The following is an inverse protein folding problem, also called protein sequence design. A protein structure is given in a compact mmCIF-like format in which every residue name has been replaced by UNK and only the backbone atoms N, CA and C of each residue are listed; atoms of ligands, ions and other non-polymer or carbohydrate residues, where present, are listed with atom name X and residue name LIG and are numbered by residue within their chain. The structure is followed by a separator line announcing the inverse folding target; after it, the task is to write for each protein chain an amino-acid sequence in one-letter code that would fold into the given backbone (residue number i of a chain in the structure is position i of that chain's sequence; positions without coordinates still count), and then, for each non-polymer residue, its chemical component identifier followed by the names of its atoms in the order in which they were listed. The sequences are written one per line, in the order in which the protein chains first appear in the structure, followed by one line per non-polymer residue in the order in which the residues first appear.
data_IF_477518742711
#
_entry.id   IF_477518742711
#
_cell.length_a   1.000
_cell.length_b   1.000
_cell.length_c   1.000
_cell.angle_alpha   90.00
_cell.angle_beta   90.00
_cell.angle_gamma   90.00
#
_symmetry.space_group_name_H-M   'P 1'
#
loop_
_entity.id
_entity.type
_entity.pdbx_description
1 polymer ?
#
# COMPACT_ATOMS: atom_id res chain seq x y z
N UNK A 1 5.06 8.31 -31.62
CA UNK A 1 4.27 9.45 -31.10
C UNK A 1 4.03 8.26 -29.72
N UNK A 2 5.17 8.61 -28.72
CA UNK A 2 5.33 7.22 -27.61
C UNK A 2 4.51 7.48 -26.38
N UNK A 3 2.89 7.22 -26.07
CA UNK A 3 2.55 7.20 -24.92
C UNK A 3 3.03 6.90 -23.99
N UNK A 4 3.40 7.84 -23.66
CA UNK A 4 4.00 8.10 -21.90
C UNK A 4 3.06 7.45 -20.36
N UNK A 5 3.40 6.30 -20.22
CA UNK A 5 2.03 5.74 -19.47
C UNK A 5 2.14 6.48 -18.06
N UNK A 6 0.83 7.48 -17.85
CA UNK A 6 1.32 8.22 -17.40
C UNK A 6 0.66 7.77 -15.38
N UNK A 7 1.54 8.27 -14.30
CA UNK A 7 1.32 7.93 -13.37
C UNK A 7 0.06 8.28 -12.48
N UNK A 8 -0.92 7.87 -13.24
CA UNK A 8 -2.50 8.42 -12.88
C UNK A 8 -2.98 7.58 -12.09
N UNK A 9 -3.50 7.74 -10.75
CA UNK A 9 -4.54 8.09 -9.74
C UNK A 9 -4.59 7.71 -8.59
N UNK A 10 -3.52 6.91 -7.77
CA UNK A 10 -2.89 6.50 -6.42
C UNK A 10 -2.33 8.07 -5.93
N UNK A 11 -1.74 8.73 -6.43
CA UNK A 11 -1.00 9.59 -5.62
C UNK A 11 -1.69 11.23 -5.48
N UNK A 12 -2.86 10.95 -6.71
CA UNK A 12 -3.80 12.00 -6.10
C UNK A 12 -5.12 11.84 -4.70
N UNK A 13 -5.17 10.36 -4.39
CA UNK A 13 -6.06 10.27 -3.40
C UNK A 13 -5.28 10.46 -2.13
N UNK A 14 -3.94 10.11 -2.40
CA UNK A 14 -3.13 10.26 -0.84
C UNK A 14 -2.35 11.26 -0.23
N UNK A 15 -2.51 11.81 0.20
CA UNK A 15 -2.05 13.43 1.00
C UNK A 15 -1.14 12.65 1.66
N UNK A 16 0.22 12.62 1.91
CA UNK A 16 1.32 12.60 2.80
C UNK A 16 1.42 13.70 4.11
N UNK A 17 1.34 13.59 4.59
CA UNK A 17 0.89 14.34 6.03
C UNK A 17 2.37 14.53 6.90
N UNK A 18 3.23 14.92 6.80
CA UNK A 18 4.43 15.53 7.74
C UNK A 18 5.76 14.67 7.69
N UNK A 19 7.26 15.40 7.50
CA UNK A 19 8.08 15.04 8.56
C UNK A 19 8.08 16.34 9.46
N UNK A 20 8.20 15.81 10.88
CA UNK A 20 7.52 16.52 12.78
C UNK A 20 8.61 17.41 12.67
N UNK A 21 8.05 18.88 12.90
CA UNK A 21 9.00 19.88 13.77
C UNK A 21 8.16 19.58 15.36
N UNK A 22 9.28 19.43 16.02
CA UNK A 22 8.79 19.36 17.35
C UNK A 22 8.21 19.91 18.39
N UNK A 23 7.40 19.21 19.10
CA UNK A 23 6.81 19.33 20.50
C UNK A 23 6.98 18.38 21.00
N UNK A 24 8.65 18.96 22.34
CA UNK A 24 8.40 18.09 23.25
C UNK A 24 7.69 18.42 24.72
N UNK A 25 7.23 16.87 24.81
CA UNK A 25 6.33 16.28 26.26
C UNK A 25 7.32 15.18 26.79
N UNK A 26 7.28 15.65 28.19
CA UNK A 26 8.07 15.27 28.74
C UNK A 26 8.26 13.80 28.96
N UNK A 27 9.25 12.75 28.88
CA UNK A 27 9.30 11.36 28.80
C UNK A 27 9.83 10.59 27.31
N UNK A 28 10.94 11.05 27.20
CA UNK A 28 11.84 9.87 26.24
C UNK A 28 11.60 8.70 25.36
N UNK A 29 10.71 8.77 25.16
CA UNK A 29 10.03 7.08 24.14
C UNK A 29 10.39 8.54 22.82
N UNK A 30 11.06 8.45 21.77
CA UNK A 30 11.25 8.45 20.32
C UNK A 30 10.32 7.27 19.70
N UNK A 31 9.11 7.70 20.09
CA UNK A 31 8.34 6.58 18.52
C UNK A 31 8.60 6.27 17.79
N UNK A 32 9.16 6.08 16.56
CA UNK A 32 9.12 6.10 15.80
C UNK A 32 8.41 7.50 14.73
N UNK A 33 8.53 8.11 13.79
CA UNK A 33 7.62 8.62 13.15
C UNK A 33 7.18 8.24 11.58
N UNK A 34 5.84 7.17 12.37
CA UNK A 34 4.91 6.86 11.49
C UNK A 34 4.98 7.32 10.32
N UNK A 35 5.17 6.89 8.84
CA UNK A 35 4.35 7.59 8.10
C UNK A 35 2.88 7.33 7.30
N UNK A 36 2.75 8.69 6.98
CA UNK A 36 1.31 9.00 7.19
C UNK A 36 0.72 9.03 5.96
N UNK A 37 -0.23 8.34 5.54
CA UNK A 37 -0.92 8.65 4.34
C UNK A 37 -2.69 9.18 4.89
N UNK A 38 -3.53 9.53 3.96
CA UNK A 38 -4.90 10.17 3.91
C UNK A 38 -5.12 10.08 2.85
N UNK A 39 -6.40 8.88 3.24
CA UNK A 39 -7.04 8.66 1.70
C UNK A 39 -8.55 9.35 2.02
N UNK A 40 -8.63 10.61 1.16
CA UNK A 40 -9.69 11.63 1.18
C UNK A 40 -11.19 11.28 0.62
N UNK A 41 -10.57 9.77 -0.46
CA UNK A 41 -11.75 9.62 -1.10
C UNK A 41 -11.32 7.93 -1.59
N UNK A 42 -12.40 6.96 -2.05
CA UNK A 42 -12.16 5.75 -2.02
C UNK A 42 -10.86 5.84 -3.42
N UNK A 43 -10.04 4.91 -2.51
CA UNK A 43 -8.69 4.53 -3.82
C UNK A 43 -9.30 3.43 -4.45
N UNK A 44 -8.74 3.13 -5.78
CA UNK A 44 -8.86 2.13 -6.52
C UNK A 44 -7.30 1.67 -6.73
N UNK A 45 -6.88 0.13 -6.42
CA UNK A 45 -5.73 0.18 -7.07
C UNK A 45 -6.28 -0.45 -8.80
N UNK A 46 -6.36 -0.39 -9.54
CA UNK A 46 -6.78 -0.65 -10.70
C UNK A 46 -5.80 -1.77 -11.24
N UNK A 47 -6.75 -3.27 -11.82
CA UNK A 47 -6.03 -4.61 -13.11
C UNK A 47 -4.84 -3.77 -13.08
N UNK A 48 -3.55 -4.87 -12.97
CA UNK A 48 -2.50 -4.88 -13.43
C UNK A 48 -1.00 -3.86 -13.01
N UNK A 49 -1.83 -3.21 -12.15
CA UNK A 49 -1.15 -2.56 -10.75
C UNK A 49 -0.71 -2.81 -9.77
N UNK A 50 0.21 -2.73 -8.90
CA UNK A 50 0.85 -3.16 -7.59
C UNK A 50 0.79 -1.77 -6.64
N UNK A 51 0.50 -2.26 -5.36
CA UNK A 51 0.48 -1.50 -4.06
C UNK A 51 0.92 -1.99 -3.04
N UNK A 52 2.59 -1.29 -2.91
CA UNK A 52 3.28 -1.81 -1.95
C UNK A 52 3.31 -1.18 -1.22
N UNK A 53 3.03 -1.40 0.81
CA UNK A 53 2.96 -0.75 1.52
C UNK A 53 4.19 -1.11 2.31
N UNK A 54 4.86 -0.36 2.99
CA UNK A 54 6.28 -0.11 3.43
C UNK A 54 5.83 -0.94 4.97
N UNK A 55 6.22 -1.60 6.35
CA UNK A 55 6.43 -1.74 7.30
C UNK A 55 6.37 0.20 7.61
N UNK A 56 5.65 0.17 9.61
CA UNK A 56 5.34 1.45 10.37
C UNK A 56 4.22 2.64 9.32
N UNK A 57 3.73 2.19 8.33
CA UNK A 57 3.00 2.88 7.50
C UNK A 57 1.57 2.92 7.54
N UNK A 58 0.99 4.01 8.10
CA UNK A 58 -0.22 4.02 8.76
C UNK A 58 -1.07 4.93 7.59
N UNK A 59 -2.23 4.37 7.13
CA UNK A 59 -3.47 4.84 6.10
C UNK A 59 -4.36 5.04 6.89
N UNK A 60 -4.82 6.21 7.02
CA UNK A 60 -5.91 7.16 7.49
C UNK A 60 -7.07 7.27 6.59
N UNK A 61 -7.99 6.61 6.68
CA UNK A 61 -9.47 6.92 5.93
C UNK A 61 -10.41 7.90 6.22
N UNK A 62 -11.13 9.00 5.27
CA UNK A 62 -11.57 9.72 5.34
C UNK A 62 -13.51 8.95 5.89
N UNK A 63 -14.02 9.70 6.24
CA UNK A 63 -15.25 9.22 6.21
C UNK A 63 -16.16 8.27 5.19
N UNK A 64 -16.90 7.31 5.23
CA UNK A 64 -17.25 6.75 3.82
C UNK A 64 -15.97 6.67 2.80
N UNK A 65 -14.97 6.16 3.16
CA UNK A 65 -14.27 5.98 2.12
C UNK A 65 -13.29 4.52 1.74
N UNK A 66 -12.99 4.43 0.72
CA UNK A 66 -12.57 2.51 0.44
C UNK A 66 -11.14 2.18 -0.18
N UNK A 67 -10.58 1.35 0.35
CA UNK A 67 -9.32 0.26 -0.38
C UNK A 67 -10.07 -0.65 -1.51
N UNK A 68 -10.43 -0.11 -2.98
CA UNK A 68 -10.96 -1.17 -3.58
C UNK A 68 -9.57 -1.68 -4.38
N UNK A 69 -8.91 -2.95 -4.47
CA UNK A 69 -7.80 -3.95 -5.13
C UNK A 69 -8.74 -4.87 -6.15
N UNK A 70 -8.28 -4.26 -7.50
CA UNK A 70 -8.94 -4.93 -8.43
C UNK A 70 -7.20 -5.32 -8.85
N UNK A 71 -6.14 -4.68 -9.13
CA UNK A 71 -4.66 -5.44 -8.91
C UNK A 71 -4.66 -6.24 -7.87
N UNK A 72 -3.03 -5.91 -7.57
CA UNK A 72 -2.32 -6.87 -6.15
C UNK A 72 -2.02 -5.77 -5.41
N UNK A 73 -1.81 -6.30 -3.46
CA UNK A 73 -1.98 -5.54 -2.71
C UNK A 73 -0.64 -6.40 -1.79
N UNK A 74 0.53 -5.77 -1.66
CA UNK A 74 1.62 -6.17 -0.36
C UNK A 74 1.70 -5.07 0.47
N UNK A 75 0.77 -5.07 1.69
CA UNK A 75 1.20 -4.65 2.89
C UNK A 75 2.10 -5.88 3.90
N UNK A 76 3.16 -5.36 4.10
CA UNK A 76 4.27 -6.34 4.49
C UNK A 76 4.58 -5.37 5.96
N UNK A 77 3.88 -5.20 7.14
CA UNK A 77 4.36 -4.64 8.66
C UNK A 77 5.67 -5.87 8.85
N UNK A 78 5.82 -5.31 9.94
CA UNK A 78 6.85 -6.17 10.80
C UNK A 78 6.34 -5.82 12.38
N UNK A 79 6.94 -6.45 13.12
CA UNK A 79 6.72 -6.60 14.71
C UNK A 79 7.09 -5.52 15.33
N UNK A 80 5.81 -4.68 15.91
CA UNK A 80 6.26 -3.51 16.24
C UNK A 80 6.65 -1.99 14.91
N UNK A 81 6.20 -2.76 13.83
CA UNK A 81 6.06 -1.40 12.62
C UNK A 81 5.28 -2.50 11.73
N UNK A 82 4.06 -2.70 12.54
CA UNK A 82 2.82 -2.56 11.69
C UNK A 82 2.18 -1.89 10.52
N UNK A 83 1.73 -2.48 9.50
CA UNK A 83 0.67 -1.75 8.35
C UNK A 83 -0.53 -1.11 9.14
N UNK A 84 -0.89 -0.56 9.30
CA UNK A 84 -1.94 0.38 9.99
C UNK A 84 -3.02 0.65 9.04
N UNK A 85 -4.70 0.53 9.10
CA UNK A 85 -5.67 0.92 8.19
C UNK A 85 -6.74 1.01 9.06
N UNK A 86 -6.81 2.53 8.92
CA UNK A 86 -7.84 3.20 10.69
C UNK A 86 -8.48 4.68 10.22
N UNK A 87 -9.41 4.58 10.60
CA UNK A 87 -10.30 6.16 10.64
C UNK A 87 -8.97 7.26 10.31
N UNK A 88 -9.60 8.63 9.99
CA UNK A 88 -8.92 9.84 10.12
C UNK A 88 -8.85 10.05 11.20
N UNK A 89 -10.16 10.06 11.96
CA UNK A 89 -10.09 10.43 13.45
C UNK A 89 -9.31 9.84 14.49
N UNK A 90 -8.79 8.66 14.07
CA UNK A 90 -7.97 7.59 14.80
C UNK A 90 -6.79 8.24 15.70
N UNK A 91 -6.50 9.11 16.47
CA UNK A 91 -5.48 10.22 17.20
C UNK A 91 -4.78 8.84 17.75
N UNK A 92 -4.93 8.00 18.48
CA UNK A 92 -4.10 6.60 18.84
C UNK A 92 -2.74 6.91 17.92
N UNK A 93 -2.99 6.55 16.43
CA UNK A 93 -2.89 6.15 15.02
C UNK A 93 -1.99 7.39 14.50
N UNK A 94 -0.80 7.72 15.36
CA UNK A 94 -0.31 8.59 14.84
C UNK A 94 -0.71 10.06 14.45
N UNK A 95 -1.52 10.49 15.78
CA UNK A 95 -1.72 12.25 16.17
C UNK A 95 -3.03 12.80 15.22
N UNK A 96 -3.72 13.48 15.71
CA UNK A 96 -4.92 14.33 15.24
C UNK A 96 -4.38 15.22 13.83
N UNK A 97 -4.71 14.39 12.53
CA UNK A 97 -4.12 14.43 12.00
C UNK A 97 -5.71 15.78 11.04
N UNK A 98 -6.84 15.00 11.57
CA UNK A 98 -8.21 16.00 11.26
C UNK A 98 -7.72 17.30 11.77
N UNK A 99 -6.79 17.79 12.43
CA UNK A 99 -6.82 19.02 13.19
C UNK A 99 -7.57 19.33 14.17
N UNK A 100 -9.00 18.79 14.59
CA UNK A 100 -10.05 19.17 15.54
C UNK A 100 -10.00 18.72 17.12
N UNK A 101 -8.64 18.16 17.07
CA UNK A 101 -8.34 18.72 18.85
C UNK A 101 -9.14 16.72 18.98
N UNK A 102 -9.96 17.15 19.95
CA UNK A 102 -10.51 16.04 20.83
C UNK A 102 -12.22 15.91 20.23
N UNK A 103 -12.75 16.66 19.45
CA UNK A 103 -13.83 17.14 18.51
C UNK A 103 -14.93 15.66 18.26
N UNK A 104 -13.94 14.88 17.52
CA UNK A 104 -14.19 13.54 17.26
C UNK A 104 -13.48 12.54 17.67
N UNK A 105 -13.68 11.36 17.67
CA UNK A 105 -12.78 10.12 18.05
C UNK A 105 -13.31 9.33 16.69
N UNK A 106 -12.25 8.06 17.11
CA UNK A 106 -12.87 6.73 16.09
C UNK A 106 -14.25 5.98 16.36
N UNK A 107 -15.06 5.64 15.33
CA UNK A 107 -16.26 5.04 15.50
C UNK A 107 -16.36 3.48 14.29
N UNK A 108 -16.91 2.39 14.83
CA UNK A 108 -17.21 1.49 14.06
C UNK A 108 -17.74 2.15 12.83
N UNK A 109 -17.71 1.28 11.12
CA UNK A 109 -18.25 1.91 10.33
C UNK A 109 -17.71 3.40 10.01
N UNK A 110 -16.60 4.17 10.56
CA UNK A 110 -16.17 5.18 10.14
C UNK A 110 -15.56 5.38 8.29
N UNK A 111 -15.21 4.14 8.06
CA UNK A 111 -14.92 4.05 7.04
C UNK A 111 -15.26 2.27 5.97
N UNK A 112 -15.52 2.28 4.79
CA UNK A 112 -16.05 1.28 4.38
C UNK A 112 -15.00 -0.28 4.34
N UNK A 113 -13.85 0.10 4.22
CA UNK A 113 -12.73 -1.14 4.53
C UNK A 113 -12.25 -1.67 2.90
N UNK A 114 -11.29 -2.45 3.08
CA UNK A 114 -10.83 -3.24 1.95
C UNK A 114 -11.69 -3.64 1.03
N UNK A 115 -11.55 -4.14 -0.12
CA UNK A 115 -12.60 -4.93 -0.80
C UNK A 115 -11.19 -4.98 -1.79
N UNK A 116 -11.20 -6.75 -2.08
CA UNK A 116 -10.53 -7.27 -3.41
C UNK A 116 -11.38 -7.58 -4.25
N UNK A 117 -11.33 -7.06 -5.63
CA UNK A 117 -12.32 -7.42 -6.48
C UNK A 117 -11.56 -8.32 -8.01
N UNK A 118 -10.09 -8.80 -7.50
CA UNK A 118 -9.72 -9.34 -8.69
C UNK A 118 -9.82 -11.07 -8.04
N UNK A 119 -9.49 -11.73 -9.01
CA UNK A 119 -9.71 -13.18 -8.91
C UNK A 119 -7.96 -14.10 -9.28
N UNK A 120 -7.04 -13.15 -9.71
CA UNK A 120 -6.01 -13.66 -10.77
C UNK A 120 -4.38 -13.00 -9.74
N UNK A 121 -4.14 -11.90 -9.24
CA UNK A 121 -3.03 -11.63 -8.28
C UNK A 121 -3.06 -12.11 -7.09
N UNK A 122 -1.77 -11.89 -6.81
CA UNK A 122 -1.33 -12.33 -5.17
C UNK A 122 -1.78 -11.08 -4.09
N UNK A 123 -2.27 -11.35 -3.31
CA UNK A 123 -2.45 -10.27 -2.33
C UNK A 123 -2.12 -10.38 -0.70
N UNK A 124 -1.08 -9.59 -0.05
CA UNK A 124 -0.51 -10.17 0.99
C UNK A 124 -0.63 -8.97 2.46
N UNK A 125 -0.95 -9.61 3.37
CA UNK A 125 -1.18 -8.76 4.37
C UNK A 125 -0.69 -9.80 5.45
N UNK A 126 0.93 -8.91 5.88
CA UNK A 126 1.84 -9.76 6.73
C UNK A 126 1.65 -8.60 7.92
N UNK A 127 1.40 -8.81 9.41
CA UNK A 127 1.96 -7.87 10.28
C UNK A 127 1.14 -6.46 9.96
N UNK A 128 -0.74 -6.64 10.40
CA UNK A 128 -1.31 -5.65 9.48
C UNK A 128 -2.15 -5.43 10.79
N UNK A 129 -2.66 -3.63 11.05
CA UNK A 129 -3.88 -3.62 11.75
C UNK A 129 -4.88 -3.28 10.78
N UNK A 130 -6.27 -3.87 11.14
CA UNK A 130 -7.05 -3.00 10.27
C UNK A 130 -8.26 -2.73 11.32
N UNK A 131 -8.96 -1.46 11.66
CA UNK A 131 -9.71 -0.91 12.63
C UNK A 131 -10.47 0.26 12.21
N UNK A 132 -11.57 0.30 12.49
CA UNK A 132 -12.40 1.11 12.91
C UNK A 132 -13.53 0.87 11.29
N UNK A 133 -13.28 -0.10 10.63
CA UNK A 133 -13.74 -0.19 9.36
C UNK A 133 -15.12 -0.83 9.14
N UNK A 134 -16.39 -0.41 8.35
CA UNK A 134 -17.86 -1.45 8.47
C UNK A 134 -17.28 -2.57 8.24
N UNK A 135 -16.39 -3.08 7.47
CA UNK A 135 -15.83 -4.20 6.91
C UNK A 135 -14.09 -4.43 7.03
N UNK A 136 -13.79 -5.30 7.78
CA UNK A 136 -12.45 -4.75 7.69
C UNK A 136 -11.49 -4.97 6.15
N UNK A 137 -11.64 -6.50 5.90
CA UNK A 137 -11.37 -6.87 4.79
C UNK A 137 -12.52 -7.79 4.33
N UNK A 138 -13.14 -7.47 2.75
CA UNK A 138 -13.56 -8.70 1.50
C UNK A 138 -12.46 -8.81 1.18
N UNK A 139 -13.29 -10.23 0.24
CA UNK A 139 -12.18 -10.55 -0.39
C UNK A 139 -13.44 -11.96 -1.17
N UNK A 140 -13.16 -11.60 -2.49
CA UNK A 140 -13.63 -13.11 -3.44
C UNK A 140 -12.48 -14.40 -3.09
N UNK A 141 -12.75 -15.54 -3.80
CA UNK A 141 -11.73 -16.22 -4.23
C UNK A 141 -10.58 -15.56 -4.86
N UNK A 142 -9.39 -15.82 -4.46
CA UNK A 142 -8.30 -15.27 -4.86
C UNK A 142 -7.25 -16.51 -5.41
N UNK A 143 -6.70 -16.30 -6.26
CA UNK A 143 -5.74 -16.71 -6.33
C UNK A 143 -4.35 -17.43 -5.33
N UNK A 144 -4.39 -16.27 -4.74
CA UNK A 144 -3.39 -16.09 -3.87
C UNK A 144 -3.71 -14.84 -2.56
N UNK A 145 -4.42 -15.42 -1.45
CA UNK A 145 -4.66 -14.46 -0.71
C UNK A 145 -3.84 -15.02 0.64
N UNK A 146 -2.65 -14.36 1.35
CA UNK A 146 -2.06 -14.58 2.58
C UNK A 146 -1.88 -13.45 3.49
N UNK A 147 -3.22 -13.86 4.56
CA UNK A 147 -2.92 -13.21 5.88
C UNK A 147 -1.97 -13.85 6.83
N UNK A 148 -1.12 -13.05 7.36
CA UNK A 148 -0.35 -13.83 8.61
C UNK A 148 -0.18 -12.52 9.58
N UNK A 149 -0.43 -12.99 10.81
CA UNK A 149 -0.33 -11.85 11.87
C UNK A 149 -0.82 -10.75 11.77
N UNK A 150 -2.56 -10.98 11.15
CA UNK A 150 -3.06 -9.64 11.09
C UNK A 150 -4.02 -9.58 12.12
N UNK A 151 -4.40 -8.32 12.92
CA UNK A 151 -5.46 -8.05 13.65
C UNK A 151 -6.56 -7.37 13.16
N UNK A 152 -7.71 -7.84 13.53
CA UNK A 152 -8.93 -7.06 13.25
C UNK A 152 -9.39 -6.42 14.58
N UNK A 153 -9.84 -5.00 14.36
CA UNK A 153 -10.99 -4.78 16.16
C UNK A 153 -11.58 -3.51 15.94
N UNK A 154 -12.38 -3.11 16.38
CA UNK A 154 -12.83 -2.21 16.21
C UNK A 154 -14.15 -1.58 14.90
N UNK A 155 -14.03 -2.77 14.44
CA UNK A 155 -14.80 -3.09 12.88
C UNK A 155 -16.34 -3.04 13.08
N UNK A 156 -17.45 -2.50 12.15
CA UNK A 156 -18.59 -2.73 12.50
C UNK A 156 -19.37 -4.19 12.15
N UNK A 157 -19.67 -4.28 10.52
CA UNK A 157 -20.11 -5.19 10.23
C UNK A 157 -19.88 -6.82 11.00
N UNK A 158 -18.35 -6.82 10.06
CA UNK A 158 -17.93 -8.03 10.00
C UNK A 158 -16.25 -7.57 9.90
N UNK A 159 -15.19 -8.03 10.53
CA UNK A 159 -13.82 -8.44 11.02
C UNK A 159 -13.26 -8.65 9.02
N UNK A 160 -13.42 -10.25 8.94
CA UNK A 160 -13.09 -10.60 7.45
C UNK A 160 -14.28 -11.48 6.95
N UNK A 161 -14.41 -11.10 5.62
CA UNK A 161 -15.72 -12.01 5.05
C UNK A 161 -14.77 -12.63 3.43
N UNK A 162 -14.64 -13.70 3.01
CA UNK A 162 -13.94 -14.30 2.48
C UNK A 162 -14.73 -15.32 1.37
N UNK A 163 -15.31 -15.05 0.20
CA UNK A 163 -15.75 -15.68 -0.71
C UNK A 163 -16.79 -15.67 -0.24
N UNK A 164 -17.83 -14.68 0.18
CA UNK A 164 -19.17 -14.44 0.75
C UNK A 164 -19.23 -14.89 2.21
N UNK A 165 -18.55 -15.07 2.92
CA UNK A 165 -18.56 -16.20 3.92
C UNK A 165 -17.98 -15.41 4.95
N UNK A 166 -18.80 -14.70 6.54
CA UNK A 166 -18.07 -14.37 7.11
C UNK A 166 -16.76 -15.20 7.59
N UNK A 167 -15.88 -14.88 8.26
CA UNK A 167 -14.87 -15.65 8.65
C UNK A 167 -14.65 -15.87 10.44
N UNK A 168 -14.55 -16.66 10.79
CA UNK A 168 -14.29 -16.43 12.47
C UNK A 168 -12.96 -15.57 13.10
N UNK A 169 -13.04 -14.32 12.85
CA UNK A 169 -11.96 -13.66 13.74
C UNK A 169 -12.60 -13.35 15.08
N UNK A 170 -11.58 -13.76 16.09
CA UNK A 170 -11.63 -13.03 17.36
C UNK A 170 -11.15 -11.08 17.19
N UNK A 171 -12.12 -10.83 18.14
CA UNK A 171 -11.98 -9.13 18.34
C UNK A 171 -10.09 -8.93 18.80
N UNK A 172 -9.19 -8.35 18.15
CA UNK A 172 -8.13 -7.71 18.33
C UNK A 172 -6.81 -9.31 18.90
N UNK A 173 -7.25 -10.06 18.53
CA UNK A 173 -5.94 -11.23 18.19
C UNK A 173 -5.82 -11.65 17.09
N UNK A 174 -4.46 -11.84 16.71
CA UNK A 174 -3.46 -12.23 15.69
C UNK A 174 -4.42 -12.97 15.05
N UNK A 175 -4.84 -12.91 13.42
CA UNK A 175 -5.44 -14.22 12.60
C UNK A 175 -4.51 -14.14 11.26
N UNK A 176 -4.56 -15.46 11.17
CA UNK A 176 -3.79 -16.09 9.67
C UNK A 176 -4.84 -16.80 9.10
N UNK A 177 -4.52 -16.52 7.71
CA UNK A 177 -5.52 -17.18 6.62
C UNK A 177 -4.72 -17.17 5.22
N UNK A 178 -4.85 -18.11 4.73
CA UNK A 178 -3.97 -18.49 3.61
C UNK A 178 -4.86 -19.44 2.37
N UNK A 179 -5.01 -19.11 1.26
CA UNK A 179 -5.46 -19.46 0.34
C UNK A 179 -4.46 -19.64 -0.98
N UNK A 180 -4.76 -21.06 -1.85
CA UNK A 180 -3.67 -21.19 -3.18
C UNK A 180 -4.70 -21.99 -3.87
N UNK A 181 -4.81 -21.23 -4.95
CA UNK A 181 -6.41 -21.96 -6.18
C UNK A 181 -4.82 -22.19 -7.54
N UNK A 182 -4.52 -23.33 -7.31
CA UNK A 182 -3.54 -24.07 -8.55
C UNK A 182 -4.21 -23.81 -9.58
N UNK A 183 -3.76 -22.94 -10.78
CA UNK A 183 -4.48 -23.19 -12.32
C UNK A 183 -3.90 -24.14 -12.21
N UNK A 184 -4.91 -25.57 -12.28
CA UNK A 184 -4.66 -26.51 -13.11
C UNK A 184 -4.65 -26.10 -14.42
N UNK A 185 -3.19 -26.51 -14.54
CA UNK A 185 -2.19 -27.09 -15.86
C UNK A 185 -3.06 -28.30 -16.36
N UNK A 186 -3.28 -28.00 -17.83
CA UNK A 186 -4.31 -29.07 -18.36
C UNK A 186 -3.06 -30.34 -18.85
N UNK A 187 -3.09 -31.04 -17.75
CA UNK A 187 -2.34 -32.04 -18.22
C UNK A 187 -3.08 -33.07 -19.03
N UNK A 188 -3.00 -33.02 -20.66
CA UNK A 188 -3.51 -33.76 -21.03
C UNK A 188 -3.04 -35.49 -20.84
N UNK A 189 -3.71 -36.19 -20.34
CA UNK A 189 -3.39 -37.68 -19.98
C UNK A 189 -3.30 -37.95 -22.36
N UNK A 190 -2.55 -38.29 -21.87
CA UNK A 190 -1.50 -39.55 -22.99
C UNK A 190 -2.76 -40.17 -24.16
N UNK A 191 -2.13 -39.39 -24.93
CA UNK A 191 -2.28 -40.44 -26.61
C UNK A 191 -1.07 -40.41 -27.58
N UNK A 192 -0.51 -41.24 -27.49
CA UNK A 192 1.13 -41.23 -28.47
C UNK A 192 0.60 -40.60 -30.36
N UNK A 193 1.30 -39.74 -30.68
CA UNK A 193 1.99 -39.73 -32.21
C UNK A 193 3.74 -39.28 -32.01
N UNK A 194 3.89 -40.01 -32.60
CA UNK A 194 5.25 -39.56 -33.27
C UNK A 194 5.25 -38.84 -34.42
N UNK A 195 5.30 -37.77 -34.19
CA UNK A 195 6.06 -37.02 -35.26
C UNK A 195 7.74 -36.64 -35.06
N UNK A 196 8.18 -37.48 -36.12
CA UNK A 196 9.54 -37.05 -35.93
C UNK A 196 10.09 -35.76 -36.71
N UNK A 197 11.04 -34.96 -35.89
CA UNK A 197 12.13 -34.44 -36.33
C UNK A 197 11.92 -33.20 -37.75
N UNK A 198 11.15 -32.57 -37.69
CA UNK A 198 10.61 -31.81 -38.71
C UNK A 198 9.85 -30.30 -37.80
N UNK A 199 10.79 -29.28 -37.40
CA UNK A 199 11.46 -28.34 -38.11
C UNK A 199 11.68 -27.42 -37.50
N UNK A 200 13.32 -27.11 -37.00
CA UNK A 200 13.60 -26.22 -36.20
C UNK A 200 13.76 -25.03 -37.26
N UNK A 201 12.95 -24.99 -38.49
CA UNK A 201 13.22 -23.54 -39.09
C UNK A 201 11.29 -22.77 -39.95
N UNK A 202 10.91 -22.48 -38.10
CA UNK A 202 9.90 -21.52 -38.39
C UNK A 202 10.06 -20.58 -37.77
N UNK A 203 11.35 -19.92 -37.42
CA UNK A 203 11.33 -18.81 -36.65
C UNK A 203 11.58 -17.82 -38.01
N UNK A 204 11.06 -16.70 -38.38
CA UNK A 204 11.13 -15.78 -39.84
C UNK A 204 10.10 -15.90 -40.73
N UNK A 205 8.96 -16.10 -40.72
CA UNK A 205 7.49 -15.54 -41.65
C UNK A 205 6.72 -15.57 -40.63
N UNK A 206 6.51 -13.87 -40.39
CA UNK A 206 5.34 -13.39 -40.42
C UNK A 206 5.25 -12.19 -39.19
N UNK A 207 5.83 -11.04 -39.64
CA UNK A 207 5.54 -9.61 -38.70
C UNK A 207 4.33 -9.17 -38.85
N UNK A 208 4.12 -8.26 -38.09
CA UNK A 208 2.86 -7.51 -37.68
C UNK A 208 1.98 -7.32 -36.74
N UNK A 209 1.84 -6.51 -36.15
CA UNK A 209 1.05 -5.82 -34.87
C UNK A 209 0.50 -6.90 -33.78
N UNK A 210 0.88 -6.36 -32.78
CA UNK A 210 0.17 -6.04 -31.68
C UNK A 210 0.23 -6.81 -30.27
N UNK A 211 0.86 -7.25 -29.85
CA UNK A 211 1.03 -7.74 -28.23
C UNK A 211 1.17 -6.55 -27.27
N UNK A 212 0.38 -5.86 -27.29
CA UNK A 212 0.66 -4.66 -26.36
C UNK A 212 1.11 -5.29 -24.89
N UNK A 213 2.36 -4.48 -24.78
CA UNK A 213 2.81 -4.66 -23.62
C UNK A 213 1.80 -4.20 -22.48
N UNK A 214 1.39 -4.48 -21.71
CA UNK A 214 0.78 -4.10 -20.98
C UNK A 214 1.83 -3.54 -19.24
N UNK A 215 2.48 -1.83 -19.40
CA UNK A 215 3.02 -1.75 -18.48
C UNK A 215 2.83 -2.02 -17.30
N UNK A 216 3.43 -3.13 -16.50
CA UNK A 216 3.26 -3.37 -15.10
C UNK A 216 3.93 -2.01 -14.03
N UNK A 217 3.01 -1.45 -13.81
CA UNK A 217 2.97 -0.23 -13.04
C UNK A 217 2.90 -0.54 -11.84
N UNK A 218 4.25 -0.12 -10.90
CA UNK A 218 4.01 -0.65 -9.14
C UNK A 218 4.39 0.81 -8.42
N UNK A 219 3.07 0.69 -7.53
CA UNK A 219 2.76 1.66 -6.77
C UNK A 219 3.60 1.85 -5.22
N UNK A 220 4.27 2.73 -5.22
CA UNK A 220 5.25 2.60 -3.80
C UNK A 220 4.61 3.62 -3.00
N UNK A 221 4.08 3.16 -1.72
CA UNK A 221 4.55 3.92 -0.39
C UNK A 221 5.25 3.84 0.42
N UNK A 222 6.57 4.81 -0.10
CA UNK A 222 7.80 4.79 0.77
C UNK A 222 7.97 5.60 1.67
N UNK A 223 8.74 5.35 2.80
CA UNK A 223 9.90 6.16 3.93
C UNK A 223 10.96 6.83 2.95
N UNK A 224 10.76 8.10 2.86
CA UNK A 224 11.58 9.02 2.43
C UNK A 224 13.29 8.94 3.12
N UNK A 225 14.43 8.00 2.44
CA UNK A 225 15.87 7.91 3.34
C UNK A 225 16.12 9.35 3.48
N UNK A 226 16.45 9.00 4.63
CA UNK A 226 17.12 10.36 5.49
C UNK A 226 18.59 10.44 4.81
N UNK A 227 18.38 11.74 3.89
CA UNK A 227 19.67 12.00 3.14
C UNK A 227 20.66 11.94 3.64
N UNK A 228 21.50 10.83 3.30
CA UNK A 228 22.72 10.52 3.33
C UNK A 228 23.35 12.37 2.56
N UNK A 229 23.55 12.79 3.63
CA UNK A 229 24.65 14.69 2.70
C UNK A 229 25.81 14.29 1.79
N UNK A 230 25.59 14.10 0.73
CA UNK A 230 26.77 14.46 0.08
C UNK A 230 27.83 15.57 0.61
N UNK A 231 28.59 14.97 1.05
CA UNK A 231 29.91 16.01 1.55
C UNK A 231 30.31 16.91 0.50
N UNK A 232 30.28 17.22 -0.55
CA UNK A 232 30.75 17.92 -1.50
C UNK A 232 31.17 19.54 -1.22
N UNK A 233 31.99 19.66 -0.34
CA UNK A 233 32.99 20.16 -0.48
C UNK A 233 33.23 21.01 -1.56
N UNK A 234 32.77 22.31 -1.24
CA UNK A 234 32.96 23.17 -2.20
C UNK A 234 33.47 24.72 -1.34
N UNK A 235 34.66 24.69 -1.74
CA UNK A 235 35.29 25.83 -1.08
C UNK A 235 35.06 27.45 -1.46
N UNK A 236 34.26 28.02 -1.08
CA UNK A 236 34.00 29.55 -1.08
C UNK A 236 35.35 30.14 -0.72
N UNK A 237 36.73 30.89 -1.74
CA UNK A 237 36.96 31.85 -1.02
C UNK A 237 36.01 33.43 -0.26
N UNK A 238 36.39 33.89 0.74
CA UNK A 238 36.26 34.96 1.23
C UNK A 238 36.80 36.26 0.06
N UNK A 239 35.53 37.02 0.10
CA UNK A 239 35.17 38.11 -0.18
C UNK A 239 35.49 39.11 0.76
N UNK A 240 36.73 40.07 0.71
CA UNK A 240 36.80 41.04 1.29
C UNK A 240 35.80 42.27 1.05
N UNK A 241 35.41 42.70 2.57
CA UNK A 241 34.37 43.88 2.32
C UNK A 241 35.28 45.28 2.18
N UNK A 242 35.41 45.83 1.58
CA UNK A 242 36.12 47.22 1.06
C UNK A 242 34.98 48.58 0.78
N UNK A 243 34.79 48.90 2.24
CA UNK A 243 33.93 50.33 2.43
C UNK A 243 34.00 50.55 3.93
N UNK A 244 34.45 51.36 4.99
CA UNK A 244 34.57 52.02 6.28
C UNK A 244 33.63 53.12 6.00
N UNK A 245 33.36 53.68 7.10
CA UNK A 245 32.72 54.96 6.49
C UNK A 245 33.93 56.22 6.30
N UNK A 246 33.48 57.75 5.96
CA UNK A 246 34.50 58.57 6.22
C UNK A 246 34.81 59.23 7.59
N UNK A 247 35.39 59.75 7.80
CA UNK A 247 36.04 60.59 9.05
C UNK A 247 35.09 61.75 8.59
N UNK A 248 34.78 62.47 10.39
CA UNK A 248 34.82 63.53 10.98
C UNK A 248 34.52 63.56 12.31
#
# INVERSE_FOLDING_TARGET
MVFRAEKISISRCFQKKYPFTSVQSSKNEKAPPWLIYVAKQSITVPAGLRLVIEPGVIIKFDEMTSLTVEGSIEAKGKTGEEVIFTTLKNDERGGDINGDGYATGPAAMDWEGIEIRTMSAEQIFENVVIEYANCGLKSAKNRYLNIENAVFQNNGAENFRYNDQKMEVQEGIPYNFREIIETATLTSQNDTVKLEKASKKMYWMLGGLGVGLAAAGIIYLERDKAGTTDNKTTTKTPIQDPSGPPAE
#
